data_IF_070104070457
#
_entry.id   IF_070104070457
#
_cell.length_a   1.000
_cell.length_b   1.000
_cell.length_c   1.000
_cell.angle_alpha   90.00
_cell.angle_beta   90.00
_cell.angle_gamma   90.00
#
_symmetry.space_group_name_H-M   'P 1'
#
loop_
_entity.id
_entity.type
_entity.pdbx_description
1 polymer ?
#
# COMPACT_ATOMS: atom_id res chain seq x y z
N UNK A 1 17.07 20.31 7.41
CA UNK A 1 17.13 19.47 8.44
C UNK A 1 15.97 18.73 7.85
N UNK A 2 15.51 18.86 6.60
CA UNK A 2 15.46 18.01 5.57
C UNK A 2 14.64 16.89 5.48
N UNK A 3 13.37 17.02 3.99
CA UNK A 3 12.47 16.12 4.00
C UNK A 3 12.60 14.74 4.37
N UNK A 4 13.97 14.32 4.21
CA UNK A 4 14.63 12.73 4.22
C UNK A 4 13.69 12.31 5.86
N UNK A 5 13.87 13.14 7.12
CA UNK A 5 13.62 12.40 8.27
C UNK A 5 11.86 12.24 8.27
N UNK A 6 11.21 12.73 7.34
CA UNK A 6 9.65 12.77 7.50
C UNK A 6 8.99 11.01 7.75
N UNK A 7 9.76 10.59 6.37
CA UNK A 7 9.09 9.60 6.04
C UNK A 7 9.49 8.37 7.27
N UNK A 8 10.60 8.46 8.14
CA UNK A 8 11.30 7.44 9.18
C UNK A 8 10.58 8.21 10.57
N UNK A 9 9.85 9.09 10.48
CA UNK A 9 9.09 9.60 11.53
C UNK A 9 7.83 8.72 11.40
N UNK A 10 7.31 8.63 10.16
CA UNK A 10 5.82 8.19 9.59
C UNK A 10 5.95 6.69 9.68
N UNK A 11 7.11 5.92 9.42
CA UNK A 11 7.50 4.67 9.60
C UNK A 11 7.13 3.92 11.30
N UNK A 12 8.12 5.20 11.95
CA UNK A 12 7.84 4.50 13.56
C UNK A 12 6.59 4.84 14.13
N UNK A 13 5.98 5.78 13.55
CA UNK A 13 4.91 6.45 14.17
C UNK A 13 3.85 5.25 13.78
N UNK A 14 3.92 4.62 12.22
CA UNK A 14 2.97 3.58 11.79
C UNK A 14 3.31 2.46 12.42
N UNK A 15 4.32 1.56 12.95
CA UNK A 15 5.17 0.41 13.13
C UNK A 15 5.35 0.72 14.37
N UNK A 16 4.50 0.95 15.74
CA UNK A 16 4.88 0.64 16.82
C UNK A 16 4.53 -0.38 18.17
N UNK A 17 4.62 -0.63 18.78
CA UNK A 17 3.74 -2.00 19.60
C UNK A 17 3.00 -1.83 20.21
N UNK A 18 2.18 -0.67 19.86
CA UNK A 18 0.51 -0.52 20.52
C UNK A 18 -0.46 -1.57 19.50
N UNK A 19 -1.26 -2.04 20.02
CA UNK A 19 -1.94 -3.07 19.38
C UNK A 19 -4.00 -2.39 19.05
N UNK A 20 -3.28 -1.09 18.45
CA UNK A 20 -4.23 -0.43 17.63
C UNK A 20 -3.79 -0.30 15.70
N UNK A 21 -5.23 -0.38 15.24
CA UNK A 21 -4.90 -0.07 13.90
C UNK A 21 -3.63 0.30 13.78
N UNK A 22 -3.16 0.79 12.54
CA UNK A 22 -2.18 1.54 11.88
C UNK A 22 -3.18 2.66 11.51
N UNK A 23 -2.47 3.85 12.00
CA UNK A 23 -3.53 4.92 11.62
C UNK A 23 -3.57 5.53 9.99
N UNK A 24 -4.20 5.73 9.23
CA UNK A 24 -4.00 6.28 8.02
C UNK A 24 -3.37 7.06 7.67
N UNK A 25 -3.01 8.52 8.39
CA UNK A 25 -2.30 9.44 7.98
C UNK A 25 -0.85 8.95 7.90
N UNK A 26 -0.17 7.86 8.80
CA UNK A 26 1.07 7.69 8.57
C UNK A 26 1.32 6.60 7.04
N UNK A 27 0.35 5.67 7.48
CA UNK A 27 0.41 5.28 5.91
C UNK A 27 0.70 5.71 4.94
N UNK A 28 -0.40 6.93 4.67
CA UNK A 28 -0.57 7.65 3.27
C UNK A 28 1.02 8.28 3.21
N UNK A 29 1.79 9.12 4.52
CA UNK A 29 2.96 9.89 4.42
C UNK A 29 3.90 9.06 4.10
N UNK A 30 3.90 7.47 4.61
CA UNK A 30 4.54 6.64 3.93
C UNK A 30 4.19 6.47 2.35
N UNK A 31 3.49 6.15 1.88
CA UNK A 31 3.01 6.13 0.15
C UNK A 31 3.52 7.02 -0.92
N UNK A 32 3.15 8.61 -0.06
CA UNK A 32 3.52 9.72 -0.64
C UNK A 32 4.99 9.95 -0.97
N UNK A 33 5.66 9.63 0.57
CA UNK A 33 7.40 10.34 0.33
C UNK A 33 8.44 9.28 0.07
N UNK A 34 7.68 8.17 -0.07
CA UNK A 34 9.19 7.32 -0.19
C UNK A 34 8.89 7.11 -1.47
N UNK A 35 10.41 7.51 -1.88
CA UNK A 35 10.12 7.64 -3.70
C UNK A 35 11.13 6.34 -4.14
N UNK A 36 11.97 5.16 -3.40
CA UNK A 36 12.06 4.60 -3.12
C UNK A 36 12.51 3.66 -1.22
N UNK A 37 12.86 2.61 -1.72
CA UNK A 37 12.57 0.90 -0.50
C UNK A 37 13.51 1.71 0.16
N UNK A 38 14.80 2.21 0.06
CA UNK A 38 15.94 2.12 0.97
C UNK A 38 15.88 3.18 2.29
N UNK A 39 14.86 4.27 2.09
CA UNK A 39 14.58 4.41 3.64
C UNK A 39 13.72 3.86 4.35
N UNK A 40 12.69 3.25 3.54
CA UNK A 40 11.95 2.43 4.12
C UNK A 40 12.75 1.00 5.13
N UNK A 41 13.61 0.26 4.31
CA UNK A 41 14.56 -0.74 4.98
C UNK A 41 15.23 -0.07 5.77
N UNK A 42 15.83 1.11 5.72
CA UNK A 42 16.85 1.35 6.55
C UNK A 42 16.24 2.37 8.34
N UNK A 43 14.86 2.34 7.96
CA UNK A 43 14.26 2.51 9.12
C UNK A 43 13.57 1.45 9.97
N UNK A 44 13.49 0.34 8.73
CA UNK A 44 12.82 -1.13 9.48
C UNK A 44 13.50 -1.70 10.43
N UNK A 45 14.95 -1.97 9.44
CA UNK A 45 15.75 -2.62 9.99
C UNK A 45 16.46 -2.50 11.33
N UNK A 46 16.18 -1.30 11.98
CA UNK A 46 16.02 -0.97 13.19
C UNK A 46 15.03 -1.47 14.44
N UNK A 47 13.78 -1.67 14.17
CA UNK A 47 12.82 -2.31 14.25
C UNK A 47 12.99 -4.03 14.99
N UNK A 48 12.71 -3.65 16.45
CA UNK A 48 13.12 -5.52 16.80
C UNK A 48 11.98 -5.92 16.38
N UNK A 49 11.41 -6.17 14.93
CA UNK A 49 10.32 -7.13 14.46
C UNK A 49 10.31 -8.79 14.16
N UNK A 50 11.76 -9.39 15.44
CA UNK A 50 11.90 -11.00 15.25
C UNK A 50 11.29 -11.38 16.81
N UNK A 51 11.67 -10.02 18.17
CA UNK A 51 11.28 -10.34 18.99
C UNK A 51 9.75 -10.10 19.56
N UNK A 52 9.04 -8.87 18.75
CA UNK A 52 7.76 -8.64 18.76
C UNK A 52 6.58 -8.78 17.77
N UNK A 53 5.90 -9.80 18.09
CA UNK A 53 5.02 -10.43 16.71
C UNK A 53 4.04 -8.57 16.42
N UNK A 54 3.48 -7.98 17.32
CA UNK A 54 2.87 -6.98 16.91
C UNK A 54 3.58 -5.77 16.05
N UNK A 55 4.57 -5.72 15.98
CA UNK A 55 5.55 -4.72 15.41
C UNK A 55 5.63 -5.48 13.90
N UNK A 56 5.94 -6.66 14.03
CA UNK A 56 6.23 -7.73 12.92
C UNK A 56 4.82 -7.53 12.06
N UNK A 57 3.74 -8.00 12.58
CA UNK A 57 2.56 -7.72 12.11
C UNK A 57 2.20 -6.12 11.39
N UNK A 58 2.53 -5.45 12.03
CA UNK A 58 2.28 -3.58 11.56
C UNK A 58 3.28 -3.17 10.38
N UNK A 59 4.19 -3.98 10.37
CA UNK A 59 5.48 -3.86 9.49
C UNK A 59 4.71 -4.85 8.59
N UNK A 60 4.24 -5.93 8.23
CA UNK A 60 3.75 -6.46 7.04
C UNK A 60 2.24 -5.65 6.64
N UNK A 61 1.89 -4.93 7.26
CA UNK A 61 1.00 -4.11 6.80
C UNK A 61 1.07 -2.93 6.05
N UNK A 62 1.66 -1.67 6.85
CA UNK A 62 2.61 -1.14 6.32
C UNK A 62 3.21 -1.23 4.87
N UNK A 63 4.14 -2.82 4.75
CA UNK A 63 5.05 -2.90 3.70
C UNK A 63 3.88 -3.60 2.69
N UNK A 64 2.81 -3.86 2.80
CA UNK A 64 2.11 -4.56 1.72
C UNK A 64 1.06 -2.87 1.29
N UNK A 65 1.03 -2.54 1.77
CA UNK A 65 0.50 -1.10 1.42
C UNK A 65 1.18 -0.56 0.80
N UNK A 66 2.78 -0.54 0.66
CA UNK A 66 3.76 0.02 0.38
C UNK A 66 4.23 -1.04 -1.40
N UNK A 67 4.05 -1.89 -1.49
CA UNK A 67 3.60 -2.92 -1.97
C UNK A 67 3.04 -2.83 -2.69
N UNK A 68 1.77 -2.55 -2.56
CA UNK A 68 0.73 -2.54 -3.50
C UNK A 68 0.53 -0.84 -4.10
N UNK A 69 0.75 0.07 -3.33
CA UNK A 69 0.36 1.54 -3.61
C UNK A 69 1.77 2.42 -3.54
N UNK A 70 2.94 2.34 -3.43
CA UNK A 70 3.82 2.41 -3.51
C UNK A 70 4.86 3.09 -4.78
N UNK A 71 5.96 3.22 -5.11
CA UNK A 71 6.48 3.52 -6.32
C UNK A 71 7.00 1.83 -6.62
N UNK A 72 7.00 1.88 -7.80
CA UNK A 72 6.95 0.77 -8.34
C UNK A 72 8.66 -0.09 -8.31
N UNK A 73 9.56 0.68 -8.05
CA UNK A 73 10.94 -0.19 -7.64
C UNK A 73 11.08 -0.42 -6.43
N UNK A 74 9.72 -0.48 -5.65
CA UNK A 74 9.71 -1.05 -4.09
C UNK A 74 10.03 -2.27 -4.44
N UNK A 75 9.32 -3.16 -5.28
CA UNK A 75 9.10 -4.47 -4.71
C UNK A 75 10.94 -5.00 -5.93
N UNK A 76 11.15 -4.30 -6.54
CA UNK A 76 12.36 -4.76 -6.70
C UNK A 76 13.53 -4.17 -6.29
N UNK A 77 13.62 -3.29 -5.30
CA UNK A 77 14.30 -2.89 -4.31
C UNK A 77 14.11 -3.48 -3.32
N UNK A 78 13.15 -4.24 -2.83
CA UNK A 78 13.14 -4.94 -1.39
C UNK A 78 13.39 -6.22 -1.91
N UNK A 79 13.67 -7.00 -3.03
CA UNK A 79 14.46 -8.55 -3.23
C UNK A 79 15.04 -9.05 -2.74
N UNK A 80 15.87 -8.05 -2.24
CA UNK A 80 17.45 -8.13 -1.77
C UNK A 80 17.28 -8.63 -0.31
N UNK A 81 15.99 -8.31 0.48
CA UNK A 81 16.24 -8.53 1.91
C UNK A 81 15.03 -9.63 2.41
N UNK A 82 14.77 -10.50 1.00
CA UNK A 82 14.13 -11.81 0.52
C UNK A 82 14.31 -13.27 1.15
N UNK A 83 15.38 -12.73 1.65
CA UNK A 83 16.32 -13.88 2.62
C UNK A 83 16.09 -14.10 4.03
N UNK A 84 16.30 -12.72 4.46
CA UNK A 84 15.85 -11.98 5.90
C UNK A 84 14.33 -12.41 6.31
N UNK A 85 13.33 -11.92 4.86
CA UNK A 85 12.11 -12.53 5.57
C UNK A 85 11.56 -13.64 5.34
N UNK A 86 12.47 -14.50 4.42
CA UNK A 86 12.27 -15.94 4.68
C UNK A 86 12.58 -16.19 5.96
N UNK A 87 13.55 -16.06 6.61
CA UNK A 87 13.78 -16.71 7.86
C UNK A 87 13.16 -15.99 8.89
N UNK A 88 13.05 -14.90 8.95
CA UNK A 88 11.81 -14.75 9.93
C UNK A 88 10.24 -15.00 9.86
N UNK A 89 9.45 -15.46 9.02
CA UNK A 89 8.73 -16.38 8.49
C UNK A 89 8.91 -17.85 9.07
N UNK A 90 10.15 -18.37 8.55
CA UNK A 90 10.05 -19.92 9.28
C UNK A 90 10.55 -19.59 10.88
N UNK A 91 11.27 -18.89 11.49
CA UNK A 91 11.12 -18.36 12.93
C UNK A 91 9.71 -18.46 13.76
N UNK A 92 8.72 -17.38 13.33
CA UNK A 92 7.69 -16.99 13.54
C UNK A 92 6.61 -18.23 13.30
N UNK A 93 6.82 -19.13 12.14
CA UNK A 93 6.11 -20.46 12.14
C UNK A 93 5.66 -21.32 13.01
N UNK A 94 7.22 -21.61 14.19
CA UNK A 94 7.61 -22.14 15.44
C UNK A 94 6.02 -21.78 15.77
N UNK A 95 5.50 -20.73 16.16
CA UNK A 95 4.11 -20.13 16.94
C UNK A 95 2.80 -20.86 16.15
N UNK A 96 2.26 -21.44 17.59
CA UNK A 96 0.84 -22.28 16.92
C UNK A 96 0.11 -21.02 16.84
N UNK A 97 0.07 -20.03 17.80
CA UNK A 97 -1.00 -18.92 18.02
C UNK A 97 -0.81 -17.49 17.80
N UNK A 98 -1.72 -16.66 18.26
CA UNK A 98 -1.25 -15.00 18.16
C UNK A 98 -0.68 -14.63 17.24
N UNK A 99 -0.20 -13.46 17.25
CA UNK A 99 0.24 -13.10 16.09
C UNK A 99 1.62 -13.33 15.65
N UNK A 100 2.47 -14.26 16.26
CA UNK A 100 3.41 -15.19 15.55
C UNK A 100 3.10 -15.58 14.61
N UNK A 101 1.90 -16.71 14.28
CA UNK A 101 1.61 -17.82 13.67
C UNK A 101 0.84 -16.85 12.45
N UNK A 102 0.23 -15.55 12.37
CA UNK A 102 -0.03 -14.61 11.72
C UNK A 102 1.27 -14.11 10.79
N UNK A 103 1.88 -13.18 11.56
CA UNK A 103 3.35 -12.37 10.87
C UNK A 103 3.87 -13.84 10.07
N UNK A 104 3.63 -15.24 10.25
CA UNK A 104 4.35 -16.40 9.74
C UNK A 104 4.00 -16.09 8.39
N UNK A 105 2.77 -16.66 8.07
CA UNK A 105 1.62 -16.57 6.83
C UNK A 105 1.61 -15.09 6.21
N UNK A 106 1.73 -14.07 6.81
CA UNK A 106 1.87 -12.61 6.05
C UNK A 106 3.16 -12.39 5.22
N UNK A 107 4.70 -12.95 5.87
CA UNK A 107 5.83 -12.96 5.46
C UNK A 107 5.24 -13.95 4.30
N UNK A 108 5.11 -14.74 4.19
CA UNK A 108 5.05 -15.80 3.19
C UNK A 108 3.99 -14.86 2.04
N UNK A 109 2.95 -14.56 2.28
CA UNK A 109 2.37 -13.87 1.26
C UNK A 109 3.37 -12.78 0.63
N UNK A 110 3.70 -11.46 1.25
CA UNK A 110 4.42 -10.71 0.94
C UNK A 110 5.55 -11.01 0.11
N UNK A 111 6.33 -12.37 0.04
CA UNK A 111 7.08 -12.82 -0.29
C UNK A 111 6.92 -13.52 -1.54
N UNK A 112 5.51 -14.08 -1.95
CA UNK A 112 5.07 -14.83 -2.97
C UNK A 112 4.24 -13.09 -3.58
N UNK A 113 4.06 -12.07 -3.18
CA UNK A 113 3.98 -11.41 -3.88
C UNK A 113 4.74 -10.37 -4.78
N UNK A 114 5.90 -10.28 -4.05
CA UNK A 114 7.29 -10.03 -4.60
C UNK A 114 8.15 -10.76 -5.64
N UNK A 115 7.68 -12.20 -5.53
CA UNK A 115 8.29 -13.21 -6.39
C UNK A 115 7.15 -12.96 -7.91
N UNK A 116 6.06 -12.99 -7.67
CA UNK A 116 5.24 -12.79 -8.36
C UNK A 116 5.10 -11.34 -9.77
N UNK A 117 5.29 -10.42 -9.06
CA UNK A 117 5.70 -9.15 -9.78
C UNK A 117 7.00 -8.98 -10.32
N UNK A 118 8.29 -9.74 -9.80
CA UNK A 118 9.05 -9.99 -10.42
C UNK A 118 9.42 -10.56 -11.43
N UNK A 119 8.32 -11.86 -11.79
CA UNK A 119 8.63 -12.71 -12.92
C UNK A 119 7.33 -11.97 -13.70
N UNK A 120 6.68 -11.37 -13.15
CA UNK A 120 5.96 -10.98 -14.22
C UNK A 120 5.64 -9.05 -14.15
N UNK A 121 6.51 -8.63 -14.53
CA UNK A 121 6.78 -6.85 -14.41
C UNK A 121 5.68 -5.96 -15.30
N UNK A 122 4.95 -6.84 -15.91
CA UNK A 122 3.87 -6.36 -16.25
C UNK A 122 2.64 -5.60 -15.44
N UNK A 123 2.80 -6.65 -14.49
CA UNK A 123 1.34 -6.22 -13.47
C UNK A 123 1.49 -5.52 -11.99
N UNK A 124 0.71 -4.03 -12.23
CA UNK A 124 1.12 -3.26 -11.26
C UNK A 124 1.20 -3.73 -9.67
N UNK A 125 1.87 -3.51 -8.52
CA UNK A 125 1.61 -3.81 -7.46
C UNK A 125 0.19 -3.96 -7.04
N UNK A 126 -0.71 -2.90 -7.43
CA UNK A 126 -2.23 -3.12 -7.00
C UNK A 126 -2.97 -3.83 -7.64
N UNK A 127 -2.27 -4.39 -8.64
CA UNK A 127 -3.20 -5.67 -9.34
C UNK A 127 -4.01 -5.07 -10.67
N UNK A 128 -4.46 -3.23 -10.70
CA UNK A 128 -5.32 -2.78 -11.21
C UNK A 128 -4.83 -2.82 -12.79
N UNK A 129 -5.18 -3.56 -14.04
CA UNK A 129 -5.33 -3.84 -15.40
C UNK A 129 -6.83 -4.10 -16.23
N UNK A 130 -6.65 -3.62 -17.04
CA UNK A 130 -7.44 -3.61 -18.54
C UNK A 130 -7.18 -4.97 -18.57
N UNK A 131 -8.66 -5.40 -19.49
CA UNK A 131 -8.88 -6.73 -20.08
C UNK A 131 -7.57 -7.22 -21.62
N UNK A 132 -7.13 -5.96 -21.75
CA UNK A 132 -6.23 -5.89 -23.09
C UNK A 132 -4.95 -6.13 -22.25
N UNK A 133 -4.77 -5.50 -21.26
CA UNK A 133 -3.07 -5.43 -20.68
C UNK A 133 -3.09 -6.97 -20.13
N UNK A 134 -4.38 -7.70 -19.63
CA UNK A 134 -4.17 -9.12 -19.24
C UNK A 134 -4.06 -9.74 -20.41
N UNK A 135 -4.33 -9.81 -21.59
CA UNK A 135 -4.35 -10.25 -22.31
C UNK A 135 -3.01 -10.53 -23.19
N UNK A 136 -2.30 -9.11 -23.23
CA UNK A 136 -0.97 -8.95 -23.69
C UNK A 136 0.35 -9.40 -22.68
N UNK A 137 0.05 -9.75 -21.38
CA UNK A 137 0.65 -10.32 -20.10
C UNK A 137 1.01 -11.95 -20.67
N UNK A 138 0.24 -12.64 -21.30
CA UNK A 138 0.19 -13.76 -21.69
C UNK A 138 0.81 -13.69 -22.88
N UNK A 139 1.16 -13.07 -23.82
CA UNK A 139 2.08 -12.53 -24.55
C UNK A 139 1.32 -13.75 -26.06
N UNK A 140 0.22 -13.82 -25.80
CA UNK A 140 -0.37 -14.68 -27.00
C UNK A 140 0.42 -16.47 -27.10
N UNK A 141 0.73 -16.49 -26.07
CA UNK A 141 1.23 -17.99 -25.91
C UNK A 141 0.62 -18.81 -24.87
N UNK A 142 0.15 -20.27 -24.88
CA UNK A 142 -0.78 -20.80 -24.29
C UNK A 142 0.20 -21.48 -23.09
N UNK A 143 1.58 -21.24 -23.14
CA UNK A 143 2.41 -21.87 -22.37
C UNK A 143 2.15 -20.65 -21.15
N UNK A 144 2.24 -19.24 -21.80
CA UNK A 144 2.98 -18.05 -20.52
C UNK A 144 0.84 -18.03 -20.20
N UNK A 145 0.09 -18.50 -20.20
CA UNK A 145 -1.19 -18.32 -19.72
C UNK A 145 -1.35 -19.17 -19.03
N UNK A 146 -1.11 -20.53 -19.05
CA UNK A 146 -1.08 -21.85 -18.32
C UNK A 146 -0.02 -21.35 -16.73
N UNK A 147 0.93 -20.92 -16.68
CA UNK A 147 1.64 -20.48 -16.28
C UNK A 147 1.60 -19.55 -15.13
N UNK A 148 1.08 -18.08 -15.78
CA UNK A 148 0.52 -16.80 -15.12
C UNK A 148 -0.85 -17.55 -14.70
N UNK A 149 -1.42 -18.52 -15.07
CA UNK A 149 -2.77 -18.97 -14.12
C UNK A 149 -2.65 -20.07 -12.85
N UNK A 150 -1.59 -20.60 -12.69
CA UNK A 150 -1.05 -20.91 -11.76
C UNK A 150 -0.01 -20.21 -10.65
N UNK A 151 0.79 -19.79 -10.96
CA UNK A 151 1.14 -18.35 -10.71
C UNK A 151 0.19 -17.46 -9.65
N UNK A 152 -1.06 -17.32 -10.28
CA UNK A 152 -1.91 -16.38 -10.03
C UNK A 152 -3.11 -17.04 -8.61
N UNK A 153 -3.20 -18.53 -9.43
CA UNK A 153 -3.82 -19.43 -7.86
C UNK A 153 -2.68 -19.56 -6.97
N UNK A 154 -1.56 -19.71 -7.00
CA UNK A 154 -0.59 -19.64 -5.63
C UNK A 154 -0.43 -18.51 -5.16
N UNK A 155 -0.62 -17.40 -5.82
CA UNK A 155 -0.85 -15.78 -5.10
C UNK A 155 -1.84 -15.95 -4.05
N UNK A 156 -3.30 -16.13 -4.92
CA UNK A 156 -4.62 -16.18 -3.74
C UNK A 156 -5.05 -16.98 -2.97
N UNK A 157 -3.72 -17.99 -2.97
CA UNK A 157 -3.97 -18.99 -2.08
C UNK A 157 -3.28 -18.77 -0.45
N UNK A 158 -2.14 -18.04 -0.56
CA UNK A 158 -1.33 -16.93 -0.10
C UNK A 158 -2.37 -16.17 1.02
N UNK A 159 -3.67 -15.20 0.34
CA UNK A 159 -3.63 -14.10 0.28
C UNK A 159 -5.22 -14.82 1.28
N UNK A 160 -5.73 -16.18 0.88
CA UNK A 160 -6.98 -16.63 1.64
C UNK A 160 -6.66 -17.39 2.64
N UNK A 161 -4.79 -18.24 2.87
CA UNK A 161 -4.70 -18.05 4.00
C UNK A 161 -4.44 -17.16 5.25
N UNK A 162 -3.83 -16.14 4.72
CA UNK A 162 -4.01 -15.00 6.00
C UNK A 162 -4.94 -14.53 6.44
N UNK A 163 -6.08 -14.40 5.38
CA UNK A 163 -7.90 -13.91 5.24
C UNK A 163 -8.27 -15.00 6.80
N UNK A 164 -8.16 -16.21 5.96
CA UNK A 164 -8.88 -17.28 7.13
C UNK A 164 -7.78 -17.22 8.54
N UNK A 165 -6.49 -17.08 8.34
CA UNK A 165 -5.58 -17.11 9.83
C UNK A 165 -5.98 -15.93 10.67
N UNK A 166 -6.11 -15.10 10.11
CA UNK A 166 -7.06 -13.70 11.07
C UNK A 166 -8.05 -14.02 11.42
N UNK A 167 -9.19 -14.71 10.27
CA UNK A 167 -10.57 -14.85 10.85
C UNK A 167 -10.66 -15.95 11.73
N UNK A 168 -9.82 -17.23 12.22
CA UNK A 168 -9.56 -18.33 12.77
C UNK A 168 -9.27 -17.69 14.39
N UNK A 169 -8.04 -16.23 14.55
CA UNK A 169 -7.78 -15.41 15.57
C UNK A 169 -8.82 -15.01 16.22
N UNK A 170 -9.72 -14.34 15.47
CA UNK A 170 -10.78 -13.56 16.40
C UNK A 170 -11.85 -14.36 16.93
N UNK A 171 -12.26 -14.56 18.06
CA UNK A 171 -14.02 -14.56 18.12
C UNK A 171 -14.89 -13.71 17.75
N UNK A 172 -15.48 -14.64 16.52
CA UNK A 172 -16.02 -13.72 15.88
C UNK A 172 -17.91 -13.70 16.08
N UNK A 173 -17.60 -12.57 17.62
CA UNK A 173 -19.00 -12.16 18.35
C UNK A 173 -18.73 -10.92 17.61
N UNK A 174 -20.01 -9.85 17.29
CA UNK A 174 -20.15 -9.00 16.42
C UNK A 174 -19.17 -8.15 17.20
N UNK A 175 -18.82 -7.84 18.41
CA UNK A 175 -18.12 -6.93 19.36
C UNK A 175 -16.57 -7.16 18.77
N UNK A 176 -15.77 -8.15 18.78
CA UNK A 176 -14.83 -8.17 18.33
C UNK A 176 -14.32 -6.74 17.46
N UNK A 177 -15.18 -6.77 16.11
CA UNK A 177 -14.96 -5.67 15.12
C UNK A 177 -14.43 -4.01 15.42
N UNK A 178 -14.82 -3.98 16.57
CA UNK A 178 -14.93 -2.73 17.79
C UNK A 178 -13.80 -2.68 18.37
N UNK A 179 -13.24 -3.14 19.33
CA UNK A 179 -11.62 -3.33 19.87
C UNK A 179 -10.39 -2.97 19.18
N UNK A 180 -9.75 -2.42 19.41
CA UNK A 180 -8.63 -1.89 19.43
C UNK A 180 -7.61 -3.02 18.44
N UNK A 181 -7.65 -4.27 19.73
CA UNK A 181 -6.85 -4.79 19.22
C UNK A 181 -7.77 -6.05 17.99
N UNK A 182 -9.00 -5.74 18.17
CA UNK A 182 -9.41 -6.37 17.00
C UNK A 182 -9.20 -6.25 15.25
N UNK A 183 -9.28 -4.47 15.27
CA UNK A 183 -9.26 -3.63 14.26
C UNK A 183 -7.76 -3.69 13.89
N UNK A 184 -6.43 -4.10 14.93
CA UNK A 184 -5.35 -3.97 14.57
C UNK A 184 -4.88 -5.44 13.77
N UNK A 185 -5.73 -6.49 13.97
CA UNK A 185 -5.88 -7.36 13.68
C UNK A 185 -6.65 -7.39 11.73
N UNK A 186 -8.05 -6.70 11.69
CA UNK A 186 -8.68 -6.71 10.66
C UNK A 186 -8.26 -5.99 9.81
N UNK A 187 -7.13 -4.72 10.15
CA UNK A 187 -6.65 -4.01 9.20
C UNK A 187 -6.21 -4.44 7.61
N UNK A 188 -5.06 -5.10 8.16
CA UNK A 188 -4.57 -5.59 7.04
C UNK A 188 -5.29 -6.30 5.77
N UNK A 189 -6.65 -6.84 6.19
CA UNK A 189 -7.66 -7.47 5.25
C UNK A 189 -8.19 -6.66 3.90
N UNK A 190 -8.06 -5.58 4.35
CA UNK A 190 -8.22 -4.33 3.44
C UNK A 190 -7.54 -4.79 2.20
N UNK A 191 -6.09 -4.98 2.34
CA UNK A 191 -5.49 -5.04 1.25
C UNK A 191 -5.69 -6.25 0.70
N UNK A 192 -5.61 -7.32 1.57
CA UNK A 192 -6.51 -8.85 1.05
C UNK A 192 -7.14 -8.91 -0.12
N UNK A 193 -8.63 -7.96 0.64
CA UNK A 193 -9.77 -7.94 -0.09
C UNK A 193 -9.62 -7.60 -1.30
N UNK A 194 -8.74 -6.57 -1.54
CA UNK A 194 -8.46 -5.99 -2.60
C UNK A 194 -8.03 -6.87 -3.54
N UNK A 195 -6.87 -7.29 -3.43
CA UNK A 195 -5.58 -8.24 -4.23
C UNK A 195 -6.52 -9.25 -4.89
N UNK A 196 -7.79 -9.90 -3.60
CA UNK A 196 -8.22 -11.24 -4.27
C UNK A 196 -9.39 -10.96 -4.99
N UNK A 197 -9.80 -9.29 -5.04
CA UNK A 197 -11.03 -9.41 -5.84
C UNK A 197 -10.20 -9.23 -7.70
N UNK A 198 -9.12 -8.59 -7.81
CA UNK A 198 -8.30 -9.04 -8.93
C UNK A 198 -8.03 -10.31 -9.53
N UNK A 199 -7.10 -10.66 -8.10
CA UNK A 199 -7.10 -12.45 -8.59
C UNK A 199 -8.28 -13.33 -9.14
N UNK A 200 -9.07 -13.51 -8.28
CA UNK A 200 -10.30 -13.87 -8.61
C UNK A 200 -10.83 -13.40 -9.94
N UNK A 201 -11.09 -12.59 -10.44
CA UNK A 201 -11.47 -11.50 -11.90
C UNK A 201 -10.47 -12.27 -12.84
N UNK A 202 -8.95 -12.21 -12.75
CA UNK A 202 -8.21 -12.48 -13.79
C UNK A 202 -8.04 -14.04 -13.93
N UNK A 203 -8.05 -15.17 -13.24
CA UNK A 203 -8.40 -16.54 -12.85
C UNK A 203 -9.39 -17.03 -13.62
N UNK A 204 -10.70 -16.16 -13.51
CA UNK A 204 -12.04 -16.45 -14.10
C UNK A 204 -11.11 -16.58 -16.10
N UNK A 205 -11.05 -15.14 -16.19
CA UNK A 205 -10.66 -14.59 -17.63
C UNK A 205 -9.84 -15.65 -18.15
N UNK A 206 -8.65 -15.62 -17.36
CA UNK A 206 -7.68 -17.05 -17.77
C UNK A 206 -7.93 -18.07 -18.13
N UNK A 207 -8.32 -18.68 -17.07
CA UNK A 207 -9.63 -20.04 -17.17
C UNK A 207 -10.26 -20.01 -18.79
N UNK A 208 -11.37 -19.27 -18.55
CA UNK A 208 -12.06 -19.22 -20.64
C UNK A 208 -10.67 -19.05 -21.29
N UNK A 209 -10.24 -18.12 -21.38
CA UNK A 209 -8.99 -18.42 -22.48
C UNK A 209 -8.07 -19.16 -22.35
N UNK A 210 -7.43 -20.17 -21.53
CA UNK A 210 -7.44 -21.59 -21.38
C UNK A 210 -8.10 -22.68 -21.79
N UNK A 211 -9.47 -22.64 -21.88
CA UNK A 211 -10.08 -23.71 -22.03
C UNK A 211 -11.01 -23.56 -23.48
N UNK A 212 -10.55 -21.91 -24.27
CA UNK A 212 -10.34 -21.95 -25.61
C UNK A 212 -9.41 -22.24 -26.68
N UNK A 213 -7.75 -22.84 -26.02
CA UNK A 213 -6.86 -23.35 -26.38
C UNK A 213 -6.52 -24.37 -25.93
N UNK A 214 -7.40 -25.37 -24.98
CA UNK A 214 -6.64 -26.70 -24.39
C UNK A 214 -8.12 -27.33 -23.91
N UNK A 215 -7.38 -29.06 -24.27
CA UNK A 215 -8.60 -29.63 -23.92
C UNK A 215 -8.81 -30.02 -22.64
N UNK A 216 -10.16 -30.30 -22.09
CA UNK A 216 -10.51 -29.65 -20.73
C UNK A 216 -10.08 -31.13 -19.44
N UNK A 217 -9.91 -31.81 -19.96
CA UNK A 217 -9.06 -33.16 -19.21
C UNK A 217 -7.89 -32.61 -18.58
N UNK A 218 -6.74 -31.90 -19.79
CA UNK A 218 -5.83 -30.77 -19.46
C UNK A 218 -5.91 -29.94 -17.91
N UNK A 219 -7.15 -29.19 -18.18
CA UNK A 219 -7.60 -28.51 -17.27
C UNK A 219 -8.37 -28.82 -15.93
N UNK A 220 -8.35 -30.19 -15.92
CA UNK A 220 -9.40 -30.82 -14.54
C UNK A 220 -8.75 -29.63 -13.13
N UNK A 221 -7.58 -30.17 -13.11
CA UNK A 221 -6.56 -29.69 -11.53
C UNK A 221 -6.72 -28.18 -11.47
N UNK A 222 -6.83 -27.31 -12.69
CA UNK A 222 -7.03 -25.61 -12.61
C UNK A 222 -8.29 -25.53 -12.24
N UNK A 223 -9.52 -26.46 -12.65
CA UNK A 223 -10.87 -26.46 -12.33
C UNK A 223 -11.49 -26.84 -10.86
N UNK A 224 -10.40 -27.80 -10.37
CA UNK A 224 -10.50 -28.05 -9.00
C UNK A 224 -10.26 -26.93 -8.03
N UNK A 225 -8.81 -26.25 -8.53
CA UNK A 225 -8.28 -25.23 -7.22
C UNK A 225 -9.26 -24.08 -7.39
N UNK A 226 -9.67 -23.53 -8.30
CA UNK A 226 -10.83 -22.65 -8.75
C UNK A 226 -11.63 -23.23 -8.10
N UNK A 227 -12.18 -23.88 -8.20
CA UNK A 227 -13.55 -24.41 -7.04
C UNK A 227 -13.34 -24.48 -5.80
N UNK A 228 -12.48 -24.92 -4.85
CA UNK A 228 -11.98 -25.02 -3.92
C UNK A 228 -11.78 -22.98 -3.11
N UNK A 229 -10.82 -22.40 -4.16
CA UNK A 229 -10.53 -21.26 -3.73
C UNK A 229 -11.65 -20.28 -4.04
N UNK A 230 -12.76 -20.23 -4.71
CA UNK A 230 -14.09 -19.97 -4.99
C UNK A 230 -14.70 -19.53 -4.01
N UNK A 231 -15.09 -21.50 -3.08
CA UNK A 231 -15.85 -21.40 -2.03
C UNK A 231 -15.34 -20.83 -1.08
N UNK A 232 -14.08 -20.47 -0.48
CA UNK A 232 -13.32 -19.91 0.40
C UNK A 232 -13.63 -18.54 0.40
N UNK A 233 -13.27 -17.99 -0.95
CA UNK A 233 -13.44 -16.39 -1.26
C UNK A 233 -14.66 -15.54 -1.04
N UNK A 234 -15.43 -16.83 -1.45
CA UNK A 234 -17.30 -16.24 -1.25
C UNK A 234 -17.69 -16.32 0.39
N UNK A 235 -17.21 -17.04 0.95
CA UNK A 235 -17.38 -17.16 2.31
C UNK A 235 -16.76 -15.89 2.69
N UNK A 236 -15.64 -16.02 2.73
CA UNK A 236 -14.90 -14.67 3.43
C UNK A 236 -15.46 -13.10 2.92
N UNK A 237 -15.82 -13.17 1.56
CA UNK A 237 -16.49 -11.56 0.89
C UNK A 237 -17.54 -11.46 1.75
N UNK A 238 -18.72 -12.30 1.80
CA UNK A 238 -19.88 -12.28 2.80
C UNK A 238 -19.63 -12.26 4.23
N UNK A 239 -18.59 -12.82 4.76
CA UNK A 239 -18.34 -12.96 6.46
C UNK A 239 -17.87 -11.50 6.39
N UNK A 240 -16.97 -10.73 5.71
CA UNK A 240 -16.50 -9.80 5.99
C UNK A 240 -17.30 -8.05 5.47
N UNK A 241 -18.08 -8.54 4.44
CA UNK A 241 -19.56 -7.40 4.10
C UNK A 241 -20.11 -7.02 5.69
N UNK A 242 -20.12 -8.34 6.37
CA UNK A 242 -21.32 -8.12 7.42
C UNK A 242 -20.54 -7.55 8.46
N UNK A 243 -19.27 -7.37 8.85
CA UNK A 243 -18.52 -6.79 9.66
C UNK A 243 -18.38 -5.31 9.71
N UNK A 244 -19.06 -4.86 11.28
CA UNK A 244 -19.18 -3.54 11.53
C UNK A 244 -17.29 -2.21 10.45
N UNK A 245 -16.53 -3.23 11.24
CA UNK A 245 -15.29 -2.22 10.62
C UNK A 245 -15.09 -2.02 9.25
N UNK A 246 -15.48 -3.17 8.45
CA UNK A 246 -15.12 -2.89 6.87
C UNK A 246 -16.44 -2.40 6.17
N UNK A 247 -17.84 -2.36 6.61
CA UNK A 247 -18.71 -1.06 6.53
C UNK A 247 -18.40 0.32 6.54
N UNK A 248 -17.54 0.12 7.27
CA UNK A 248 -17.46 1.97 7.51
C UNK A 248 -16.14 2.16 6.26
N UNK A 249 -15.10 1.39 5.98
CA UNK A 249 -14.18 1.57 4.95
C UNK A 249 -14.05 1.23 4.20
N UNK A 250 -14.78 0.17 3.46
CA UNK A 250 -14.93 -0.28 1.95
C UNK A 250 -15.97 -1.34 2.17
N UNK A 251 -16.77 -1.19 0.41
CA UNK A 251 -17.76 -1.99 -0.05
C UNK A 251 -16.85 -3.19 -0.45
N UNK A 252 -17.48 -4.18 -0.06
CA UNK A 252 -17.05 -5.67 -0.23
C UNK A 252 -18.16 -6.05 -1.22
N UNK A 253 -18.14 -6.47 -2.55
CA UNK A 253 -18.76 -7.48 -3.41
C UNK A 253 -19.53 -8.78 -3.14
N UNK A 254 -20.55 -9.08 -3.18
CA UNK A 254 -21.00 -10.49 -3.37
C UNK A 254 -20.66 -10.91 -4.32
N UNK A 255 -20.10 -12.36 -4.28
CA UNK A 255 -19.56 -13.12 -5.54
C UNK A 255 -20.58 -13.80 -5.74
N UNK A 256 -20.99 -13.89 -7.16
CA UNK A 256 -22.05 -15.16 -7.61
C UNK A 256 -22.53 -16.20 -6.47
N UNK A 257 -23.79 -16.69 -6.65
CA UNK A 257 -24.02 -17.97 -6.29
C UNK A 257 -23.54 -19.72 -6.44
N UNK A 258 -23.24 -19.45 -7.95
CA UNK A 258 -22.95 -20.65 -8.20
C UNK A 258 -21.43 -20.14 -9.03
N UNK A 259 -20.32 -20.76 -9.34
CA UNK A 259 -18.97 -20.59 -9.51
C UNK A 259 -19.33 -20.55 -11.37
N UNK A 260 -18.68 -19.65 -12.36
CA UNK A 260 -18.75 -19.63 -13.50
C UNK A 260 -18.21 -20.99 -14.49
N UNK A 261 -19.08 -21.63 -15.62
CA UNK A 261 -18.98 -22.70 -16.07
C UNK A 261 -18.25 -22.46 -16.79
N UNK A 262 -16.78 -22.71 -16.74
CA UNK A 262 -15.82 -22.64 -17.88
C UNK A 262 -15.88 -23.19 -19.37
N UNK A 263 -16.69 -24.49 -18.74
CA UNK A 263 -17.13 -25.60 -20.40
C UNK A 263 -18.04 -24.89 -21.59
N UNK A 264 -18.76 -23.54 -20.99
CA UNK A 264 -19.85 -23.15 -21.56
C UNK A 264 -19.04 -21.63 -21.70
N UNK A 265 -18.34 -20.94 -23.28
CA UNK A 265 -17.80 -20.23 -23.45
C UNK A 265 -18.61 -19.06 -23.10
N UNK A 266 -20.20 -19.17 -23.38
CA UNK A 266 -20.83 -17.87 -22.79
C UNK A 266 -20.97 -17.22 -21.87
N UNK A 267 -20.54 -18.77 -21.05
CA UNK A 267 -20.79 -18.15 -19.26
C UNK A 267 -19.77 -16.99 -18.91
N UNK A 268 -18.67 -16.63 -20.21
CA UNK A 268 -18.00 -15.52 -19.65
C UNK A 268 -18.48 -14.22 -19.66
N UNK A 269 -19.44 -14.00 -20.64
CA UNK A 269 -20.37 -12.54 -20.60
C UNK A 269 -21.05 -12.42 -19.65
N UNK A 270 -21.43 -13.79 -18.42
CA UNK A 270 -22.12 -13.83 -17.16
C UNK A 270 -21.03 -13.10 -16.42
N UNK A 271 -19.98 -13.47 -16.37
CA UNK A 271 -19.18 -12.62 -15.67
C UNK A 271 -19.14 -11.38 -15.00
N UNK A 272 -18.75 -11.04 -13.69
CA UNK A 272 -19.24 -9.44 -13.62
C UNK A 272 -17.76 -9.43 -12.66
N UNK A 273 -16.55 -8.61 -13.15
CA UNK A 273 -15.98 -8.79 -11.81
C UNK A 273 -16.06 -7.89 -10.78
N UNK A 274 -15.52 -7.98 -9.70
CA UNK A 274 -15.92 -7.60 -7.91
C UNK A 274 -14.94 -6.51 -8.43
N UNK A 275 -15.87 -5.52 -7.92
CA UNK A 275 -15.30 -4.33 -7.29
C UNK A 275 -15.25 -3.77 -6.02
N UNK A 276 -13.92 -3.59 -5.56
CA UNK A 276 -14.02 -3.40 -3.64
C UNK A 276 -14.44 -1.56 -4.09
N UNK A 277 -14.95 -0.87 -3.40
CA UNK A 277 -15.13 0.05 -3.38
C UNK A 277 -14.78 0.97 -2.08
N UNK A 278 -13.98 1.83 -2.19
CA UNK A 278 -13.33 2.38 -1.13
C UNK A 278 -13.99 4.17 -1.44
N UNK A 279 -14.82 4.35 -0.08
CA UNK A 279 -15.40 5.98 0.36
C UNK A 279 -14.48 6.54 -0.29
N UNK A 280 -14.72 7.53 -0.86
CA UNK A 280 -14.04 8.83 -0.81
C UNK A 280 -14.30 9.47 0.50
N UNK A 281 -12.47 9.98 1.66
CA UNK A 281 -13.10 10.09 3.07
C UNK A 281 -14.12 10.99 2.95
N UNK A 282 -15.08 11.14 3.62
CA UNK A 282 -16.41 12.29 4.10
C UNK A 282 -15.41 12.51 5.10
N UNK A 283 -14.82 14.56 5.01
CA UNK A 283 -14.26 14.79 5.72
C UNK A 283 -14.75 14.62 7.48
N UNK A 284 -13.95 13.91 8.32
CA UNK A 284 -14.17 13.48 9.93
C UNK A 284 -14.28 14.95 10.37
N UNK A 285 -15.14 15.14 11.48
CA UNK A 285 -14.90 16.36 11.91
C UNK A 285 -14.28 15.82 12.96
N UNK A 286 -12.98 15.39 13.37
CA UNK A 286 -12.36 14.86 14.69
C UNK A 286 -11.15 16.07 14.84
N UNK A 287 -11.75 17.05 15.37
CA UNK A 287 -10.92 18.03 16.00
C UNK A 287 -11.92 18.67 17.64
N UNK A 288 -12.08 17.22 18.31
CA UNK A 288 -12.12 17.82 19.76
C UNK A 288 -10.65 17.31 20.75
N UNK A 289 -10.50 18.38 20.78
CA UNK A 289 -9.26 18.51 22.00
C UNK A 289 -9.08 17.42 23.13
N UNK A 290 -8.21 16.40 22.90
CA UNK A 290 -7.76 15.68 23.49
C UNK A 290 -6.37 16.75 24.16
N UNK A 291 -6.46 17.12 25.41
CA UNK A 291 -5.74 17.77 26.04
C UNK A 291 -4.68 16.59 26.76
N UNK A 292 -3.62 16.47 26.00
CA UNK A 292 -2.63 15.27 26.47
C UNK A 292 -2.36 16.49 28.00
N UNK A 293 -2.56 15.92 29.82
CA UNK A 293 -1.85 16.94 30.75
C UNK A 293 -0.97 16.28 30.82
N UNK A 294 -0.12 16.96 30.42
CA UNK A 294 1.50 16.79 31.06
C UNK A 294 1.74 17.24 32.42
N UNK A 295 2.62 16.61 33.12
CA UNK A 295 2.61 17.21 34.40
C UNK A 295 3.17 17.98 35.19
N UNK A 296 2.70 18.89 36.00
CA UNK A 296 3.03 19.98 36.72
C UNK A 296 4.41 19.46 37.20
N UNK A 297 5.47 20.81 37.30
CA UNK A 297 6.50 21.26 37.43
C UNK A 297 6.36 22.86 37.61
N UNK A 298 6.33 23.51 38.70
CA UNK A 298 6.02 24.65 39.12
C UNK A 298 7.31 26.05 38.85
N UNK A 299 7.22 26.73 37.88
CA UNK A 299 8.45 27.94 38.49
C UNK A 299 7.79 29.31 37.65
N UNK A 300 7.50 30.32 38.75
CA UNK A 300 6.81 31.22 38.12
C UNK A 300 8.47 32.46 37.25
N UNK A 301 8.10 33.03 36.37
CA UNK A 301 8.56 34.14 35.92
C UNK A 301 7.54 34.96 34.61
N UNK A 302 7.28 36.11 34.58
CA UNK A 302 6.54 37.04 34.22
C UNK A 302 6.17 37.42 32.49
N UNK A 303 5.41 37.30 32.16
CA UNK A 303 4.83 37.33 30.62
C UNK A 303 5.72 38.81 29.80
N UNK A 304 5.59 38.63 28.83
CA UNK A 304 6.02 39.50 28.02
C UNK A 304 5.65 39.48 26.31
N UNK A 305 4.81 40.14 26.05
CA UNK A 305 3.78 39.63 24.56
C UNK A 305 5.15 39.68 23.44
N UNK A 306 5.39 38.73 22.67
CA UNK A 306 6.05 38.38 21.50
C UNK A 306 5.08 38.28 20.36
N UNK A 307 4.96 39.60 19.25
CA UNK A 307 4.00 39.37 17.92
C UNK A 307 5.03 38.17 17.34
N UNK A 308 4.19 37.13 16.79
CA UNK A 308 4.97 35.98 15.82
C UNK A 308 5.43 36.11 14.62
N UNK A 309 6.72 37.01 14.07
CA UNK A 309 7.02 37.05 12.86
C UNK A 309 7.63 35.43 12.37
N UNK A 310 6.89 34.86 11.93
CA UNK A 310 7.37 33.45 11.27
C UNK A 310 8.67 34.03 10.43
N UNK A 311 9.79 33.65 10.70
CA UNK A 311 11.21 33.56 9.71
C UNK A 311 11.06 32.44 8.88
N UNK A 312 10.83 32.37 7.68
CA UNK A 312 11.10 31.61 6.61
C UNK A 312 12.56 31.41 6.77
N UNK A 313 12.98 30.63 7.03
CA UNK A 313 14.52 29.92 7.32
C UNK A 313 14.84 30.44 5.77
N UNK A 314 16.27 31.58 5.45
CA UNK A 314 16.97 31.34 4.39
C UNK A 314 17.09 30.31 3.34
N UNK A 315 17.03 29.30 3.73
CA UNK A 315 16.97 27.80 2.47
C UNK A 315 15.77 27.95 1.44
N UNK A 316 14.54 28.42 2.45
CA UNK A 316 13.31 28.71 1.37
C UNK A 316 13.46 29.74 0.25
N UNK A 317 14.22 30.72 1.04
CA UNK A 317 14.25 32.26 -0.06
C UNK A 317 15.29 31.83 -1.21
N UNK A 318 16.24 31.25 -0.69
CA UNK A 318 17.40 30.45 -1.94
C UNK A 318 16.92 29.78 -2.66
N UNK A 319 15.89 29.09 -2.46
CA UNK A 319 15.30 27.74 -3.77
C UNK A 319 14.39 28.83 -4.52
N UNK A 320 13.45 29.71 -4.23
CA UNK A 320 12.41 30.54 -4.92
C UNK A 320 13.73 31.37 -5.87
N UNK A 321 14.49 32.33 -5.23
CA UNK A 321 15.80 33.39 -6.12
C UNK A 321 16.07 31.96 -7.36
N UNK A 322 16.25 31.26 -6.95
CA UNK A 322 17.11 29.65 -7.64
C UNK A 322 16.46 29.26 -8.96
N UNK A 323 15.13 29.45 -8.72
CA UNK A 323 13.58 29.07 -9.81
C UNK A 323 13.57 30.23 -10.25
N UNK A 324 13.75 31.88 -10.06
CA UNK A 324 13.38 32.37 -10.55
C UNK A 324 14.47 33.01 -11.42
N UNK A 325 15.82 32.92 -10.92
CA UNK A 325 17.04 33.23 -12.01
C UNK A 325 17.27 32.14 -12.99
N UNK A 326 16.64 31.17 -13.00
CA UNK A 326 16.42 29.89 -14.02
C UNK A 326 15.55 29.81 -15.37
N UNK A 327 14.01 30.71 -14.46
CA UNK A 327 13.31 30.78 -15.69
C UNK A 327 13.61 32.02 -16.59
N UNK A 328 14.17 32.97 -16.54
CA UNK A 328 15.08 34.01 -17.25
C UNK A 328 13.54 34.94 -17.59
N UNK A 329 12.85 35.50 -16.77
CA UNK A 329 11.81 36.40 -16.62
C UNK A 329 12.25 37.78 -15.96
N UNK A 330 12.91 38.60 -16.00
CA UNK A 330 13.01 39.79 -15.30
C UNK A 330 11.82 40.35 -15.10
N UNK A 331 10.50 39.85 -14.95
CA UNK A 331 9.36 40.48 -14.11
C UNK A 331 9.05 39.78 -12.92
N UNK A 332 9.79 39.03 -12.28
CA UNK A 332 9.53 38.59 -10.62
C UNK A 332 10.34 39.29 -9.56
N UNK A 333 10.63 40.83 -10.19
CA UNK A 333 11.60 41.93 -8.68
C UNK A 333 10.20 42.30 -7.75
N UNK A 334 8.79 42.24 -8.55
CA UNK A 334 7.39 42.41 -8.38
C UNK A 334 6.60 41.66 -7.44
N UNK A 335 6.77 40.40 -7.30
CA UNK A 335 5.64 39.94 -6.93
C UNK A 335 6.06 39.62 -4.92
N UNK A 336 5.58 40.83 -4.77
CA UNK A 336 5.25 40.83 -3.14
C UNK A 336 3.75 39.51 -2.84
N UNK A 337 4.13 38.53 -2.54
CA UNK A 337 2.59 37.66 -2.00
C UNK A 337 2.10 38.58 -1.01
N UNK A 338 0.89 39.29 -1.75
CA UNK A 338 -0.05 39.80 -0.33
C UNK A 338 -1.20 38.98 -0.21
N UNK A 339 -0.79 37.88 -0.12
CA UNK A 339 -1.69 36.89 0.50
C UNK A 339 -2.57 36.85 1.85
N UNK A 340 -4.23 37.42 1.94
CA UNK A 340 -4.44 36.99 3.19
C UNK A 340 -5.44 35.58 3.14
N UNK A 341 -4.15 34.43 3.24
CA UNK A 341 -4.80 33.20 3.43
C UNK A 341 -4.32 32.48 4.32
N UNK A 342 -4.81 31.37 4.84
CA UNK A 342 -4.18 30.64 5.70
C UNK A 342 -3.27 29.46 5.48
N UNK A 343 -2.26 29.48 6.40
CA UNK A 343 -0.68 29.19 5.86
C UNK A 343 -0.42 27.45 5.98
N UNK A 344 -2.15 26.74 5.45
CA UNK A 344 -1.82 25.23 5.43
C UNK A 344 -2.22 25.68 3.16
N UNK A 345 -3.18 26.56 3.14
CA UNK A 345 -3.28 26.85 1.07
C UNK A 345 -1.82 26.75 0.36
N UNK A 346 -1.44 27.84 1.13
CA UNK A 346 0.04 28.18 0.41
C UNK A 346 1.40 26.76 0.05
N UNK A 347 0.99 26.07 1.59
CA UNK A 347 1.93 24.51 1.15
C UNK A 347 1.53 23.31 -0.20
N UNK A 348 0.50 23.68 -0.25
CA UNK A 348 -0.31 22.59 -1.73
C UNK A 348 -0.20 23.08 -3.01
N UNK A 349 -0.11 24.25 -2.99
CA UNK A 349 -0.07 24.89 -4.71
C UNK A 349 2.01 24.70 -4.86
N UNK A 350 2.69 24.84 -3.51
CA UNK A 350 4.26 25.03 -3.77
C UNK A 350 4.49 23.16 -3.81
N UNK A 351 3.75 22.94 -3.17
CA UNK A 351 3.94 21.14 -3.53
C UNK A 351 3.65 20.42 -4.72
N UNK A 352 2.79 21.02 -5.10
CA UNK A 352 1.80 20.87 -6.74
C UNK A 352 2.82 21.58 -7.68
N UNK A 353 3.89 22.54 -7.70
CA UNK A 353 4.67 23.05 -8.35
C UNK A 353 5.80 22.17 -8.63
N UNK A 354 6.50 21.82 -7.18
CA UNK A 354 7.45 21.25 -7.22
C UNK A 354 7.09 19.44 -8.21
N UNK A 355 6.22 18.88 -7.36
CA UNK A 355 6.20 17.82 -8.31
C UNK A 355 6.10 17.87 -9.79
N UNK A 356 5.41 19.04 -11.08
CA UNK A 356 5.53 19.10 -11.81
C UNK A 356 7.00 18.97 -12.60
N UNK A 357 8.02 19.60 -11.64
CA UNK A 357 9.25 19.77 -12.44
C UNK A 357 10.07 18.53 -11.94
N UNK A 358 9.69 17.60 -11.32
CA UNK A 358 10.34 16.19 -11.47
C UNK A 358 9.68 15.08 -12.48
N UNK A 359 8.26 15.34 -12.79
CA UNK A 359 7.38 14.64 -14.03
C UNK A 359 8.03 14.26 -15.27
N UNK A 360 9.51 15.35 -15.66
CA UNK A 360 9.84 15.86 -16.71
C UNK A 360 11.39 15.61 -17.02
N UNK A 361 11.70 14.42 -17.45
CA UNK A 361 12.93 13.66 -17.08
C UNK A 361 14.24 14.14 -17.73
N UNK A 362 13.23 15.20 -18.71
CA UNK A 362 14.45 15.83 -19.96
C UNK A 362 14.65 17.22 -18.91
N UNK A 363 14.42 17.65 -18.82
CA UNK A 363 14.05 19.19 -17.47
C UNK A 363 15.53 19.01 -16.81
N UNK A 364 15.04 17.57 -15.63
CA UNK A 364 16.01 17.46 -14.96
C UNK A 364 17.67 17.73 -15.33
N UNK A 365 17.69 16.48 -15.82
CA UNK A 365 19.62 16.53 -16.91
C UNK A 365 20.04 17.66 -17.20
N UNK A 366 18.99 18.21 -18.19
CA UNK A 366 19.25 19.93 -18.30
C UNK A 366 19.67 20.96 -17.31
N UNK A 367 19.18 20.45 -16.14
CA UNK A 367 18.76 21.49 -15.00
C UNK A 367 20.27 20.74 -14.01
N UNK A 368 20.34 19.67 -14.17
CA UNK A 368 21.67 19.11 -13.36
C UNK A 368 22.72 19.32 -14.07
N UNK A 369 23.18 19.40 -15.40
CA UNK A 369 24.36 20.04 -16.19
C UNK A 369 24.49 21.20 -15.93
N UNK A 370 23.68 22.19 -15.97
CA UNK A 370 23.53 23.88 -15.93
C UNK A 370 24.00 23.75 -14.36
N UNK A 371 23.55 23.22 -13.38
CA UNK A 371 23.87 23.83 -12.16
C UNK A 371 25.56 22.86 -12.13
N UNK A 372 25.91 21.70 -12.45
CA UNK A 372 27.09 21.33 -12.25
C UNK A 372 28.28 22.79 -13.00
N UNK A 373 27.79 23.34 -14.26
CA UNK A 373 28.68 23.99 -15.18
C UNK A 373 28.60 25.40 -14.48
N UNK A 374 27.83 26.16 -13.42
CA UNK A 374 27.80 26.92 -12.90
C UNK A 374 28.35 26.84 -11.34
N UNK A 375 28.37 25.49 -10.85
CA UNK A 375 29.44 25.54 -10.03
C UNK A 375 31.19 25.42 -9.93
N UNK A 376 31.33 25.29 -11.21
CA UNK A 376 32.41 25.26 -11.39
C UNK A 376 33.19 24.01 -10.97
N UNK A 377 32.55 22.81 -10.94
CA UNK A 377 32.89 21.59 -10.22
C UNK A 377 32.34 20.64 -12.07
N UNK A 378 33.82 20.66 -13.11
CA UNK A 378 34.33 19.61 -13.70
C UNK A 378 35.30 18.61 -13.33
#
# INVERSE_FOLDING_TARGET
LSLSLYPAVSINKAINTQEVAVKEKHARNILTLLVCAHTFWAAVNRLPLSSNAVLCWKFCHVFHKLLRDGHPNVIKDSMRNKADLTDMSRMWGHLSEGYGKLCSIYLKLLITKMEFHIKNPRFPGNLQMSNRQLEEAGENDVNNFFQLTVEMFDYLECELNLFLGVFSSLDMSRSVSVTAAGQCRLAPLIQVILDCSHLYDYTVKLLFKLHSCLPADTLQGHRDRFQEQFKKLKSLFYRSSNLQYFKRLIQIPQLPENPPNFLRASALSEHISPVVVIPAESSSPESEHVVETDDLVDTDIPVLPVHKQVALTGIFLNVIHLCAAVIGNQNFKDVVFVGEGKPEEMKLEIAWFTGRLFYDNHIFFSFLGKLLQASGLY
#
